data_IF_687876214767
#
_entry.id   IF_687876214767
#
_cell.length_a   1.000
_cell.length_b   1.000
_cell.length_c   1.000
_cell.angle_alpha   90.00
_cell.angle_beta   90.00
_cell.angle_gamma   90.00
#
_symmetry.space_group_name_H-M   'P 1'
#
loop_
_entity.id
_entity.type
_entity.pdbx_description
1 polymer ?
#
# COMPACT_ATOMS: atom_id res chain seq x y z
N UNK A 1 14.87 -7.81 10.26
CA UNK A 1 13.66 -9.02 10.18
C UNK A 1 13.46 -7.82 8.31
N UNK A 2 12.68 -8.65 7.71
CA UNK A 2 12.04 -8.34 6.74
C UNK A 2 10.82 -8.06 6.98
N UNK A 3 9.83 -6.58 6.23
CA UNK A 3 9.34 -5.76 6.37
C UNK A 3 8.02 -5.74 4.78
N UNK A 4 7.09 -5.86 5.21
CA UNK A 4 5.82 -5.97 3.74
C UNK A 4 4.87 -4.67 3.98
N UNK A 5 5.08 -3.46 3.27
CA UNK A 5 4.12 -2.38 2.85
C UNK A 5 2.74 -3.31 2.47
N UNK A 6 1.64 -3.11 3.42
CA UNK A 6 0.09 -3.43 2.92
C UNK A 6 -0.93 -2.50 2.54
N UNK A 7 -0.64 -2.55 0.96
CA UNK A 7 -1.91 -1.40 0.43
C UNK A 7 -3.13 -1.75 0.80
N UNK A 8 -3.69 -0.37 0.41
CA UNK A 8 -5.10 -0.17 0.89
C UNK A 8 -6.09 -1.57 0.75
N UNK A 9 -6.50 -1.31 -0.57
CA UNK A 9 -6.72 -2.36 -1.13
C UNK A 9 -6.81 -3.67 -0.74
N UNK A 10 -5.83 -4.27 -0.23
CA UNK A 10 -5.69 -5.55 0.88
C UNK A 10 -6.58 -5.89 1.98
N UNK A 11 -6.37 -4.48 2.47
CA UNK A 11 -7.00 -3.92 4.06
C UNK A 11 -8.60 -4.00 3.74
N UNK A 12 -9.01 -3.09 2.65
CA UNK A 12 -10.17 -2.67 2.16
C UNK A 12 -11.03 -3.90 1.92
N UNK A 13 -10.71 -5.31 1.39
CA UNK A 13 -10.71 -6.45 0.74
C UNK A 13 -11.22 -7.06 1.80
N UNK A 14 -10.69 -6.90 3.29
CA UNK A 14 -11.02 -7.56 4.21
C UNK A 14 -11.92 -7.29 5.19
N UNK A 15 -11.67 -5.96 5.44
CA UNK A 15 -12.35 -5.03 6.55
C UNK A 15 -14.35 -5.04 5.53
N UNK A 16 -14.33 -4.88 4.34
CA UNK A 16 -15.50 -5.11 3.72
C UNK A 16 -15.82 -6.71 3.20
N UNK A 17 -15.04 -7.62 3.31
CA UNK A 17 -15.40 -8.83 3.20
C UNK A 17 -15.65 -8.76 1.49
N UNK A 18 -14.76 -8.70 0.93
CA UNK A 18 -15.43 -8.35 -0.30
C UNK A 18 -15.22 -9.38 -1.56
N UNK A 19 -16.69 -9.98 -1.51
CA UNK A 19 -16.79 -11.27 -2.32
C UNK A 19 -15.77 -12.14 -3.57
N UNK A 20 -15.24 -11.17 -4.02
CA UNK A 20 -14.27 -11.48 -4.87
C UNK A 20 -13.09 -11.84 -4.89
N UNK A 21 -12.32 -10.80 -3.56
CA UNK A 21 -11.26 -10.79 -3.53
C UNK A 21 -10.68 -10.81 -2.13
N UNK A 22 -11.65 -10.81 -0.90
CA UNK A 22 -11.66 -10.89 0.48
C UNK A 22 -11.04 -12.05 0.67
N UNK A 23 -10.79 -13.55 0.12
CA UNK A 23 -10.73 -14.36 0.71
C UNK A 23 -8.86 -14.65 0.38
N UNK A 24 -8.52 -14.78 -0.66
CA UNK A 24 -7.28 -13.67 -1.48
C UNK A 24 -6.71 -13.13 -0.72
N UNK A 25 -7.14 -11.94 -0.75
CA UNK A 25 -6.24 -10.55 0.36
C UNK A 25 -6.21 -11.41 1.77
N UNK A 26 -6.97 -12.16 2.65
CA UNK A 26 -7.05 -12.41 3.62
C UNK A 26 -5.63 -13.31 3.86
N UNK A 27 -5.94 -14.37 2.95
CA UNK A 27 -4.53 -15.38 3.21
C UNK A 27 -3.41 -14.84 2.91
N UNK A 28 -3.42 -13.84 1.78
CA UNK A 28 -1.88 -12.88 1.30
C UNK A 28 -1.29 -12.61 2.60
N UNK A 29 -2.59 -11.69 3.29
CA UNK A 29 -1.79 -11.07 4.50
C UNK A 29 -1.41 -12.17 5.72
N UNK A 30 -2.35 -12.79 5.70
CA UNK A 30 -1.38 -14.14 7.20
C UNK A 30 -0.46 -14.30 6.76
N UNK A 31 -0.29 -14.78 5.57
CA UNK A 31 1.12 -15.55 4.77
C UNK A 31 1.91 -14.41 4.92
N UNK A 32 1.90 -13.21 4.85
CA UNK A 32 2.89 -11.91 5.19
C UNK A 32 3.16 -11.76 6.07
N UNK A 33 1.89 -11.62 7.31
CA UNK A 33 2.42 -11.48 9.08
C UNK A 33 3.15 -12.50 9.39
N UNK A 34 3.26 -14.12 8.93
CA UNK A 34 3.76 -15.40 9.21
C UNK A 34 5.52 -15.01 9.23
N UNK A 35 5.70 -14.32 7.79
CA UNK A 35 6.97 -14.32 7.49
C UNK A 35 7.84 -12.77 7.67
N UNK A 36 7.11 -11.89 7.82
CA UNK A 36 7.96 -10.44 7.87
C UNK A 36 6.87 -9.47 8.80
N UNK A 37 7.28 -8.45 9.43
CA UNK A 37 6.64 -7.27 9.89
C UNK A 37 5.44 -6.58 8.89
N UNK A 38 4.21 -6.49 8.99
CA UNK A 38 3.56 -5.57 8.36
C UNK A 38 3.80 -4.43 8.57
N UNK A 39 3.58 -3.08 7.89
CA UNK A 39 3.72 -1.80 7.44
C UNK A 39 2.79 -0.87 7.10
N UNK A 40 2.19 0.16 7.63
CA UNK A 40 1.52 0.78 6.98
C UNK A 40 2.01 2.11 7.59
N UNK A 41 1.30 3.01 6.28
CA UNK A 41 1.54 4.44 6.88
C UNK A 41 0.14 5.41 6.31
N UNK A 42 0.55 7.14 6.41
CA UNK A 42 -0.62 7.85 6.31
C UNK A 42 -1.48 7.39 4.97
N UNK A 43 -1.30 7.49 4.03
CA UNK A 43 -1.70 7.12 2.89
C UNK A 43 -2.48 6.17 2.62
N UNK A 44 -1.94 4.93 3.35
CA UNK A 44 -2.64 3.96 3.39
C UNK A 44 -3.75 3.80 3.96
N UNK A 45 -3.68 4.47 5.33
CA UNK A 45 -4.79 4.79 6.49
C UNK A 45 -5.71 5.37 6.14
N UNK A 46 -5.69 6.33 5.39
CA UNK A 46 -6.38 7.84 4.50
C UNK A 46 -7.33 7.22 3.79
N UNK A 47 -6.66 6.01 3.18
CA UNK A 47 -7.38 5.16 2.09
C UNK A 47 -8.24 4.57 2.58
N UNK A 48 -7.98 3.60 3.95
CA UNK A 48 -8.55 2.02 4.54
C UNK A 48 -9.73 2.72 5.19
N UNK A 49 -9.75 4.32 5.35
CA UNK A 49 -10.61 5.08 6.26
C UNK A 49 -12.19 5.10 5.33
N UNK A 50 -12.26 5.16 4.63
CA UNK A 50 -13.42 5.15 3.18
C UNK A 50 -14.21 4.44 3.62
N UNK A 51 -14.11 3.00 4.30
CA UNK A 51 -14.48 1.83 4.59
C UNK A 51 -15.11 2.13 6.06
N UNK A 52 -14.49 2.90 6.68
CA UNK A 52 -15.25 3.41 8.19
C UNK A 52 -15.38 4.47 8.32
N UNK A 53 -17.03 4.80 8.95
CA UNK A 53 -17.62 5.93 9.28
C UNK A 53 -16.60 6.50 10.79
N UNK A 54 -16.48 6.02 11.59
CA UNK A 54 -15.17 6.50 12.84
C UNK A 54 -14.00 5.70 12.90
N UNK A 55 -13.21 6.48 13.74
CA UNK A 55 -11.65 6.35 13.35
C UNK A 55 -11.52 5.33 14.50
N UNK A 56 -12.51 5.60 15.72
CA UNK A 56 -12.80 4.00 16.69
C UNK A 56 -12.41 2.37 15.77
N UNK A 57 -13.27 2.60 14.63
CA UNK A 57 -13.83 1.35 14.18
C UNK A 57 -12.19 1.06 13.20
N UNK A 58 -11.96 2.03 12.30
CA UNK A 58 -10.50 1.82 11.50
C UNK A 58 -9.93 1.70 12.76
N UNK A 59 -9.08 2.10 13.93
CA UNK A 59 -7.93 1.79 14.84
C UNK A 59 -8.37 0.19 15.48
N UNK A 60 -9.22 -0.12 15.72
CA UNK A 60 -9.86 -1.21 15.87
C UNK A 60 -9.27 -2.64 14.51
N UNK A 61 -9.71 -1.84 13.46
CA UNK A 61 -9.02 -2.93 12.55
C UNK A 61 -7.53 -2.97 12.40
N UNK A 62 -7.01 -1.84 12.53
CA UNK A 62 -5.27 -1.79 11.92
C UNK A 62 -4.61 -1.59 13.44
N UNK A 63 -4.65 -2.46 13.95
CA UNK A 63 -3.89 -2.58 15.58
C UNK A 63 -2.65 -2.17 15.71
N UNK A 64 -1.89 -1.29 16.11
CA UNK A 64 -0.74 -1.11 16.67
C UNK A 64 0.40 -2.72 16.52
N UNK A 65 -0.53 -3.77 17.52
CA UNK A 65 0.97 -4.45 17.79
C UNK A 65 0.58 -5.31 16.14
N UNK A 66 -0.35 -5.29 15.56
CA UNK A 66 -0.23 -5.97 13.99
C UNK A 66 0.66 -5.37 12.99
N UNK A 67 0.61 -3.75 13.33
CA UNK A 67 0.75 -3.22 11.78
C UNK A 67 1.55 -2.11 12.36
N UNK A 68 2.84 -2.17 12.07
CA UNK A 68 4.35 -0.82 12.14
C UNK A 68 3.46 0.40 11.56
N UNK A 69 3.30 1.42 12.46
CA UNK A 69 3.60 3.10 11.66
C UNK A 69 4.35 3.66 11.28
N UNK A 70 4.76 4.07 9.90
CA UNK A 70 5.47 4.59 9.46
C UNK A 70 4.93 6.02 8.67
N UNK A 71 5.28 7.08 8.74
CA UNK A 71 5.72 7.97 8.11
C UNK A 71 6.22 8.00 6.76
N UNK A 72 5.16 8.66 5.83
CA UNK A 72 5.94 8.96 4.44
C UNK A 72 7.55 9.11 4.40
N UNK A 73 8.25 8.83 4.25
CA UNK A 73 9.91 9.30 3.98
C UNK A 73 10.03 10.63 2.76
N UNK A 74 10.67 11.66 3.34
CA UNK A 74 11.11 12.63 1.73
C UNK A 74 11.14 11.96 0.86
N UNK A 75 12.10 10.97 0.76
CA UNK A 75 12.84 10.34 0.05
C UNK A 75 11.79 9.97 -0.97
N UNK A 76 11.09 9.50 -0.38
CA UNK A 76 10.00 8.38 -1.10
C UNK A 76 8.86 9.63 -1.84
N UNK A 77 8.66 10.88 -1.30
CA UNK A 77 7.70 11.65 -2.02
C UNK A 77 8.58 12.25 -3.20
N UNK A 78 10.12 12.61 -3.19
CA UNK A 78 10.62 12.79 -4.27
C UNK A 78 10.46 11.64 -5.08
N UNK A 79 10.59 10.52 -4.74
CA UNK A 79 10.62 9.87 -5.85
C UNK A 79 9.14 9.35 -6.87
N UNK A 80 8.56 9.58 -5.86
CA UNK A 80 6.78 9.81 -6.24
C UNK A 80 6.76 10.96 -6.90
N UNK A 81 6.72 12.27 -6.85
CA UNK A 81 7.25 13.05 -7.99
C UNK A 81 7.44 12.75 -9.25
N UNK A 82 9.01 11.73 -9.02
CA UNK A 82 9.50 11.68 -10.60
C UNK A 82 8.77 10.54 -11.11
N UNK A 83 8.13 9.90 -10.73
CA UNK A 83 7.00 8.82 -11.03
C UNK A 83 6.27 9.60 -11.69
N UNK A 84 5.52 10.85 -10.89
CA UNK A 84 4.61 11.98 -11.54
C UNK A 84 4.67 12.11 -12.79
N UNK A 85 5.75 12.35 -13.33
CA UNK A 85 6.52 13.69 -14.29
C UNK A 85 6.31 12.04 -15.17
N UNK A 86 6.96 11.00 -15.27
CA UNK A 86 7.04 10.22 -16.34
C UNK A 86 5.30 9.60 -16.26
N UNK A 87 4.62 9.61 -15.80
CA UNK A 87 3.13 9.23 -15.62
C UNK A 87 2.10 10.60 -16.63
N UNK A 88 2.85 11.79 -16.88
CA UNK A 88 2.51 12.78 -17.25
C UNK A 88 3.13 12.95 -18.70
N UNK A 89 4.40 12.57 -18.69
CA UNK A 89 4.55 12.44 -20.28
C UNK A 89 4.22 11.35 -21.23
N UNK A 90 3.68 10.28 -20.59
CA UNK A 90 2.79 9.22 -20.86
C UNK A 90 2.08 9.51 -21.41
N UNK A 91 1.44 10.88 -21.50
CA UNK A 91 -0.24 11.51 -21.72
C UNK A 91 -1.35 10.71 -20.49
N UNK A 92 -0.58 11.04 -19.07
CA UNK A 92 -1.23 10.83 -17.54
C UNK A 92 -1.95 11.95 -17.68
N UNK A 93 -3.40 12.22 -17.33
CA UNK A 93 -4.51 13.74 -16.77
C UNK A 93 -4.51 14.16 -15.65
N UNK A 94 -3.98 13.33 -14.75
CA UNK A 94 -3.76 13.58 -13.41
C UNK A 94 -3.10 14.62 -12.74
N UNK A 95 -3.38 15.89 -12.22
CA UNK A 95 -2.72 17.05 -11.69
C UNK A 95 -1.61 17.18 -10.96
N UNK A 96 -1.99 16.19 -9.83
CA UNK A 96 -1.16 15.62 -8.54
C UNK A 96 -0.59 14.47 -8.63
N UNK A 97 0.75 14.04 -7.94
CA UNK A 97 1.05 12.66 -7.66
C UNK A 97 -0.03 11.78 -7.33
N UNK A 98 -0.42 10.46 -7.79
CA UNK A 98 -1.30 9.56 -7.46
C UNK A 98 -1.14 8.93 -6.01
N UNK A 99 -1.56 8.01 -5.52
CA UNK A 99 -1.38 7.62 -4.17
C UNK A 99 -0.50 6.34 -4.30
N UNK A 100 -0.86 5.77 -5.53
CA UNK A 100 0.39 4.28 -5.81
C UNK A 100 1.65 5.29 -5.76
N UNK A 101 1.58 6.32 -6.31
CA UNK A 101 3.31 6.62 -6.65
C UNK A 101 3.91 6.73 -5.20
N UNK A 102 3.45 7.33 -3.96
CA UNK A 102 3.72 7.38 -2.94
C UNK A 102 3.74 6.38 -2.30
N UNK A 103 3.07 5.26 -2.09
CA UNK A 103 3.00 3.76 -1.56
C UNK A 103 3.89 3.19 -2.42
N UNK A 104 4.33 2.62 -3.37
CA UNK A 104 5.33 1.95 -4.15
C UNK A 104 6.69 2.78 -3.89
N UNK A 105 7.23 4.26 -4.09
CA UNK A 105 7.93 5.19 -3.63
C UNK A 105 8.47 4.87 -2.09
N UNK A 106 7.48 4.72 -1.34
CA UNK A 106 8.08 4.35 0.41
C UNK A 106 8.60 2.67 0.37
N UNK A 107 8.17 1.83 -0.50
CA UNK A 107 8.41 0.30 -0.31
C UNK A 107 9.66 0.08 -0.69
N UNK A 108 9.80 1.31 -2.03
CA UNK A 108 11.41 1.11 -3.11
C UNK A 108 12.30 1.72 -2.17
N UNK A 109 11.70 2.63 -1.14
CA UNK A 109 13.11 3.61 -0.60
C UNK A 109 13.54 2.61 0.56
N UNK A 110 12.06 2.38 1.29
CA UNK A 110 12.32 1.77 2.42
C UNK A 110 13.73 0.33 2.32
N UNK A 111 13.19 -0.61 1.32
CA UNK A 111 13.75 -1.82 0.68
C UNK A 111 12.81 -2.69 1.24
N UNK A 112 10.99 -2.10 0.92
CA UNK A 112 10.21 -3.33 1.70
C UNK A 112 9.57 -3.77 0.62
N UNK A 113 8.80 -5.37 0.52
CA UNK A 113 8.38 -5.80 -0.48
C UNK A 113 6.30 -5.42 -0.20
N UNK A 114 5.76 -4.98 -1.26
CA UNK A 114 4.84 -4.61 -1.50
C UNK A 114 3.44 -5.40 -1.76
N UNK A 115 2.79 -5.86 -0.62
CA UNK A 115 1.65 -6.42 -0.87
C UNK A 115 0.04 -5.42 -1.64
N UNK A 116 -0.12 -5.95 -2.84
CA UNK A 116 -1.34 -5.58 -3.22
C UNK A 116 -2.21 -6.54 -4.20
N UNK A 117 -3.66 -6.38 -4.38
CA UNK A 117 -4.62 -7.07 -4.96
C UNK A 117 -3.84 -6.27 -7.08
N UNK A 118 -3.56 -4.98 -7.05
CA UNK A 118 -3.40 -4.63 -8.19
C UNK A 118 -1.75 -3.90 -8.52
N UNK A 119 -1.10 -4.88 -9.05
CA UNK A 119 0.39 -4.94 -9.34
C UNK A 119 0.86 -3.90 -10.96
N UNK A 120 -0.19 -3.40 -11.62
CA UNK A 120 0.33 -3.16 -12.84
C UNK A 120 1.03 -1.35 -12.99
N UNK A 121 0.38 -0.78 -12.10
CA UNK A 121 0.80 0.63 -11.68
C UNK A 121 2.48 0.52 -11.05
N UNK A 122 2.26 -0.07 -9.90
CA UNK A 122 3.54 -0.23 -9.20
C UNK A 122 4.74 -1.30 -10.14
N UNK A 123 4.50 -2.12 -10.61
CA UNK A 123 5.33 -3.03 -11.89
C UNK A 123 6.00 -2.06 -13.11
N UNK A 124 4.91 -1.10 -13.17
CA UNK A 124 5.50 -0.08 -14.77
C UNK A 124 6.66 1.12 -13.95
N UNK A 125 6.27 1.42 -13.14
CA UNK A 125 7.04 2.93 -12.14
C UNK A 125 8.33 2.18 -11.34
N UNK A 126 7.69 1.24 -11.10
CA UNK A 126 8.90 0.80 -10.08
C UNK A 126 9.38 -1.09 -9.79
N UNK A 127 9.58 -1.11 -11.52
CA UNK A 127 10.20 -2.72 -11.69
C UNK A 127 10.87 -3.17 -11.13
N UNK A 128 12.25 -2.62 -10.15
CA UNK A 128 12.67 -3.21 -9.20
C UNK A 128 12.20 -3.94 -7.71
N UNK A 129 10.74 -3.25 -7.22
CA UNK A 129 9.95 -2.99 -6.65
C UNK A 129 9.74 -4.69 -6.48
N UNK A 130 9.90 -5.66 -5.02
CA UNK A 130 9.12 -6.84 -5.11
C UNK A 130 7.82 -7.11 -4.49
N UNK A 131 6.62 -7.00 -5.65
CA UNK A 131 5.16 -7.10 -5.20
C UNK A 131 5.11 -8.54 -4.90
N UNK A 132 3.82 -8.47 -3.99
CA UNK A 132 3.18 -9.72 -3.82
C UNK A 132 1.85 -9.37 -4.56
N UNK A 133 1.39 -10.35 -4.82
CA UNK A 133 -0.03 -9.94 -5.95
C UNK A 133 -0.63 -11.08 -6.54
N UNK A 134 -1.79 -11.36 -6.62
CA UNK A 134 -2.58 -12.55 -7.68
C UNK A 134 -1.87 -12.92 -8.69
#
# INVERSE_FOLDING_TARGET
MDAVLVDSNILLDIATNDPAWGDWSGRALEQAADEAILVINPLIYAEVSIGFSEIEGLEVALPHDLYRREELPYEAAFLAGKCFLRYRRRGGLKRSPLPDFYIGAHAAVAGYRLLTRDATRYRTYFPDLVVISP
#
